data_IF_122153886078
#
_entry.id   IF_122153886078
#
_cell.length_a   1.000
_cell.length_b   1.000
_cell.length_c   1.000
_cell.angle_alpha   90.00
_cell.angle_beta   90.00
_cell.angle_gamma   90.00
#
_symmetry.space_group_name_H-M   'P 1'
#
loop_
_entity.id
_entity.type
_entity.pdbx_description
1 polymer ?
#
# COMPACT_ATOMS: atom_id res chain seq x y z
N UNK A 1 -7.19 -0.07 12.82
CA UNK A 1 -7.62 0.78 11.62
C UNK A 1 -7.73 2.41 12.37
N UNK A 2 -8.72 2.37 13.70
CA UNK A 2 -9.18 3.70 13.71
C UNK A 2 -8.62 5.35 13.77
N UNK A 3 -6.68 4.19 14.16
CA UNK A 3 -5.92 5.91 14.13
C UNK A 3 -5.44 6.36 12.50
N UNK A 4 -5.41 5.72 11.42
CA UNK A 4 -5.28 5.92 9.96
C UNK A 4 -5.72 7.02 9.55
N UNK A 5 -5.26 7.83 8.80
CA UNK A 5 -5.74 9.01 8.44
C UNK A 5 -6.85 8.97 7.44
N UNK A 6 -7.56 9.79 6.92
CA UNK A 6 -8.82 9.95 5.93
C UNK A 6 -8.18 9.20 4.33
N UNK A 7 -6.87 9.73 4.49
CA UNK A 7 -6.43 9.33 2.98
C UNK A 7 -6.11 7.66 2.81
N UNK A 8 -5.92 7.09 3.80
CA UNK A 8 -5.74 5.44 4.09
C UNK A 8 -7.18 5.13 4.09
N UNK A 9 -8.20 5.17 4.32
CA UNK A 9 -9.19 4.98 4.52
C UNK A 9 -9.77 5.39 3.22
N UNK A 10 -9.56 6.02 2.38
CA UNK A 10 -10.15 6.22 1.26
C UNK A 10 -9.68 4.97 0.27
N UNK A 11 -8.18 5.10 0.23
CA UNK A 11 -7.17 4.07 -0.45
C UNK A 11 -7.83 2.72 0.15
N UNK A 12 -8.09 2.25 1.25
CA UNK A 12 -8.94 0.79 1.19
C UNK A 12 -10.66 1.26 0.91
N UNK A 13 -11.23 2.00 0.92
CA UNK A 13 -12.58 1.79 0.22
C UNK A 13 -12.20 1.44 -1.07
N UNK A 14 -11.55 2.35 -1.63
CA UNK A 14 -11.20 2.15 -3.38
C UNK A 14 -10.95 1.07 -3.57
N UNK A 15 -10.12 0.20 -3.18
CA UNK A 15 -9.60 -0.98 -3.17
C UNK A 15 -10.38 -1.90 -2.97
N UNK A 16 -11.36 -1.65 -2.05
CA UNK A 16 -12.73 -3.23 -1.70
C UNK A 16 -13.82 -3.00 -2.89
N UNK A 17 -13.25 -1.75 -4.15
CA UNK A 17 -14.17 -2.10 -5.03
C UNK A 17 -13.37 -2.25 -6.38
N UNK A 18 -12.00 -2.84 -6.57
CA UNK A 18 -11.76 -3.35 -7.68
C UNK A 18 -11.73 -4.94 -7.56
N UNK A 19 -11.28 -5.55 -8.43
CA UNK A 19 -11.13 -6.57 -8.71
C UNK A 19 -9.42 -7.46 -8.40
N UNK A 20 -9.33 -7.22 -7.35
CA UNK A 20 -7.86 -7.83 -6.83
C UNK A 20 -7.67 -9.26 -6.20
N UNK A 21 -6.64 -9.76 -6.93
CA UNK A 21 -5.95 -11.12 -5.96
C UNK A 21 -6.35 -11.11 -4.52
N UNK A 22 -6.36 -12.40 -3.60
CA UNK A 22 -6.37 -12.19 -2.24
C UNK A 22 -5.69 -11.72 -1.46
N UNK A 23 -5.33 -10.78 -0.24
CA UNK A 23 -4.46 -10.11 0.58
C UNK A 23 -4.93 -9.99 1.54
N UNK A 24 -3.93 -10.05 2.85
CA UNK A 24 -4.52 -9.50 4.20
C UNK A 24 -3.75 -8.19 4.63
N UNK A 25 -4.98 -7.52 5.24
CA UNK A 25 -4.26 -5.96 5.12
C UNK A 25 -3.55 -6.30 6.89
N UNK A 26 -2.47 -5.81 6.72
CA UNK A 26 -1.66 -5.31 8.14
C UNK A 26 -1.61 -4.11 8.68
N UNK A 27 -0.90 -3.81 9.70
CA UNK A 27 -0.76 -2.74 10.03
C UNK A 27 0.56 -3.13 10.91
N UNK A 28 1.56 -2.91 10.26
CA UNK A 28 2.80 -3.44 11.33
C UNK A 28 3.91 -1.89 11.68
N UNK A 29 3.15 -0.54 11.29
CA UNK A 29 3.40 0.87 11.45
C UNK A 29 2.13 1.52 12.14
N UNK A 30 2.09 0.95 13.04
CA UNK A 30 0.93 1.65 13.87
C UNK A 30 1.00 2.96 14.52
N UNK A 31 1.95 3.26 14.81
CA UNK A 31 2.67 5.06 14.73
C UNK A 31 2.31 5.91 13.60
N UNK A 32 2.64 4.60 12.26
CA UNK A 32 2.35 5.91 10.78
C UNK A 32 1.25 6.11 10.36
N UNK A 33 0.01 7.22 10.61
CA UNK A 33 -1.41 7.49 10.14
C UNK A 33 -1.49 7.26 8.96
N UNK A 34 -0.21 7.16 7.87
CA UNK A 34 -0.50 7.60 6.28
C UNK A 34 0.17 6.21 5.65
N UNK A 35 0.53 5.27 6.29
CA UNK A 35 0.70 4.17 5.31
C UNK A 35 0.22 3.16 6.06
N UNK A 36 -0.44 2.06 5.30
CA UNK A 36 -0.67 0.57 6.04
C UNK A 36 0.06 -0.71 4.54
N UNK A 37 -0.13 -1.77 5.16
CA UNK A 37 0.42 -3.03 4.80
C UNK A 37 -0.62 -3.65 4.14
N UNK A 38 -0.56 -4.61 3.21
CA UNK A 38 -0.71 -5.13 2.58
C UNK A 38 0.30 -6.60 1.79
N UNK A 39 -0.47 -8.13 2.82
CA UNK A 39 0.89 -9.36 2.73
C UNK A 39 -0.35 -10.36 1.74
N UNK A 40 0.31 -10.77 1.13
CA UNK A 40 0.33 -12.29 -0.11
C UNK A 40 1.59 -13.05 0.30
N UNK A 41 1.26 -14.08 1.26
CA UNK A 41 2.54 -14.70 1.36
C UNK A 41 3.58 -14.26 2.34
N UNK A 42 4.59 -14.45 1.16
CA UNK A 42 5.99 -13.86 2.23
C UNK A 42 6.27 -12.36 1.28
N UNK A 43 5.30 -12.24 0.38
CA UNK A 43 5.60 -10.51 0.14
C UNK A 43 4.80 -10.08 0.92
N UNK A 44 5.09 -8.66 1.22
CA UNK A 44 4.58 -7.47 2.31
C UNK A 44 4.81 -6.07 1.19
N UNK A 45 3.24 -5.66 0.95
CA UNK A 45 3.57 -4.48 0.23
C UNK A 45 3.06 -3.17 1.22
N UNK A 46 3.62 -2.23 1.54
CA UNK A 46 3.37 -1.05 2.20
C UNK A 46 3.06 0.00 1.04
N UNK A 47 2.27 0.98 1.54
CA UNK A 47 1.67 2.07 1.14
C UNK A 47 1.38 2.79 1.63
N UNK A 48 2.20 4.24 1.60
CA UNK A 48 2.09 5.52 2.25
C UNK A 48 1.54 6.14 1.52
N UNK A 49 0.62 7.16 1.81
CA UNK A 49 -0.22 8.11 1.19
C UNK A 49 0.12 9.32 1.07
N UNK A 50 0.88 9.64 2.17
CA UNK A 50 1.73 10.78 2.87
C UNK A 50 2.55 11.86 1.44
N UNK A 51 2.22 12.36 0.46
CA UNK A 51 2.56 12.92 -0.36
C UNK A 51 2.97 14.66 0.24
N UNK A 52 3.90 15.38 -0.07
CA UNK A 52 3.76 17.14 -0.20
C UNK A 52 3.02 17.62 -1.82
N UNK A 53 3.02 16.58 -2.62
CA UNK A 53 2.35 16.42 -3.77
C UNK A 53 0.84 16.05 -4.05
N UNK A 54 -0.11 16.62 -3.65
CA UNK A 54 -1.70 16.10 -3.80
C UNK A 54 -1.66 15.48 -4.95
N UNK A 55 -1.37 15.70 -5.72
CA UNK A 55 -1.57 14.87 -7.40
C UNK A 55 -1.38 13.47 -7.31
N UNK A 56 -0.29 13.11 -6.89
CA UNK A 56 0.59 11.90 -6.92
C UNK A 56 0.86 11.29 -5.84
N UNK A 57 -0.51 10.72 -4.88
CA UNK A 57 -0.06 11.03 -3.47
C UNK A 57 0.34 9.39 -2.77
N UNK A 58 0.41 8.29 -3.66
CA UNK A 58 1.03 6.95 -3.57
C UNK A 58 2.52 6.85 -3.49
N UNK A 59 3.08 6.25 -2.44
CA UNK A 59 4.13 5.76 -2.76
C UNK A 59 3.94 4.17 -2.23
N UNK A 60 4.94 3.49 -3.24
CA UNK A 60 4.85 2.07 -2.61
C UNK A 60 6.15 0.97 -2.13
N UNK A 61 6.00 0.54 -1.18
CA UNK A 61 7.38 -0.31 -1.07
C UNK A 61 6.93 -1.59 -0.82
N UNK A 62 7.66 -2.23 -1.57
CA UNK A 62 7.92 -4.04 -1.85
C UNK A 62 8.77 -4.75 -1.08
N UNK A 63 8.75 -5.46 0.28
CA UNK A 63 9.45 -6.05 1.16
C UNK A 63 9.22 -7.48 0.69
N UNK A 64 10.46 -8.24 1.14
CA UNK A 64 10.30 -9.98 1.41
C UNK A 64 10.44 -9.57 3.64
N UNK A 65 8.86 -10.48 3.77
CA UNK A 65 8.60 -10.42 4.66
C UNK A 65 9.24 -10.83 6.01
N UNK A 66 9.92 -12.44 5.69
CA UNK A 66 11.10 -13.06 6.57
C UNK A 66 12.11 -12.46 6.60
N UNK A 67 12.82 -11.61 5.68
CA UNK A 67 14.02 -10.82 5.53
C UNK A 67 13.96 -9.79 6.05
N UNK A 68 12.81 -8.97 5.52
CA UNK A 68 12.55 -7.51 5.80
C UNK A 68 13.34 -6.19 4.63
N UNK A 69 13.69 -7.21 3.59
CA UNK A 69 14.64 -7.03 3.04
C UNK A 69 13.75 -6.09 1.45
N UNK A 70 14.26 -4.72 1.55
CA UNK A 70 13.02 -4.23 0.30
C UNK A 70 13.75 -4.77 -1.24
N UNK A 71 12.51 -5.20 -1.64
CA UNK A 71 12.69 -6.14 -2.95
C UNK A 71 12.79 -4.82 -4.31
N UNK A 72 11.68 -4.02 -3.93
CA UNK A 72 11.19 -3.37 -4.83
C UNK A 72 10.63 -1.51 -4.02
N UNK A 73 10.58 -0.81 -4.68
CA UNK A 73 10.21 0.88 -4.14
C UNK A 73 10.19 1.47 -5.33
N UNK A 74 8.54 2.21 -5.59
CA UNK A 74 8.40 3.72 -6.06
C UNK A 74 7.65 4.45 -5.63
N UNK A 75 7.62 5.71 -5.51
CA UNK A 75 7.22 6.86 -5.33
C UNK A 75 6.10 7.66 -6.33
N UNK A 76 5.49 9.07 -5.72
CA UNK A 76 4.31 9.51 -6.55
C UNK A 76 4.04 8.62 -7.49
N UNK A 77 2.74 8.06 -7.78
CA UNK A 77 2.07 7.35 -8.33
C UNK A 77 0.34 8.30 -8.15
N UNK A 78 0.25 8.31 -9.37
CA UNK A 78 -1.94 8.39 -9.25
C UNK A 78 -2.16 7.11 -8.91
N UNK A 79 -3.36 6.83 -8.31
CA UNK A 79 -4.11 6.42 -8.17
C UNK A 79 -4.24 5.04 -9.24
N UNK A 80 -4.37 5.53 -10.45
CA UNK A 80 -4.52 4.67 -11.81
C UNK A 80 -2.86 3.96 -12.20
N UNK A 81 -1.78 4.13 -11.70
CA UNK A 81 -0.60 3.92 -12.35
C UNK A 81 -0.42 2.80 -10.59
N UNK A 82 -0.87 3.12 -9.34
CA UNK A 82 -0.52 2.22 -8.02
C UNK A 82 -1.16 1.37 -8.40
N UNK A 83 -2.43 1.22 -8.97
CA UNK A 83 -3.46 -0.30 -8.82
C UNK A 83 -2.88 -1.06 -10.10
N UNK A 84 -2.16 -0.38 -10.89
CA UNK A 84 -1.90 -1.26 -11.60
C UNK A 84 -0.70 -2.33 -11.29
N UNK A 85 0.38 -1.31 -10.96
CA UNK A 85 1.28 -1.86 -10.31
C UNK A 85 1.16 -2.98 -8.63
N UNK A 86 0.50 -2.77 -7.80
CA UNK A 86 -0.31 -3.48 -6.90
C UNK A 86 -1.06 -4.65 -7.44
N UNK A 87 -1.65 -4.87 -8.34
CA UNK A 87 -1.82 -6.30 -9.02
C UNK A 87 -1.08 -6.73 -9.76
N UNK A 88 0.56 -6.19 -10.00
CA UNK A 88 1.20 -6.67 -10.88
C UNK A 88 1.75 -7.51 -10.13
N UNK A 89 2.34 -7.02 -8.41
CA UNK A 89 2.88 -7.57 -7.37
C UNK A 89 2.04 -8.86 -6.64
N UNK A 90 0.96 -8.78 -6.81
CA UNK A 90 -0.50 -9.42 -6.00
C UNK A 90 -0.42 -10.70 -7.02
N UNK A 91 -0.18 -11.03 -8.31
CA UNK A 91 -0.25 -11.87 -9.06
C UNK A 91 0.50 -13.04 -8.51
#
# INVERSE_FOLDING_TARGET
MKNKSTEIRNLLESLSREELPEFSIVDYWDADTTAIGFQKGDILIYVSTFSKDKTKPYSIIVEDLKTGKELWFKEKKTYTEFINEFRAVLK
#
